data_IF_846864727494
#
_entry.id   IF_846864727494
#
_cell.length_a   1.000
_cell.length_b   1.000
_cell.length_c   1.000
_cell.angle_alpha   90.00
_cell.angle_beta   90.00
_cell.angle_gamma   90.00
#
_symmetry.space_group_name_H-M   'P 1'
#
loop_
_entity.id
_entity.type
_entity.pdbx_description
1 polymer ?
#
# COMPACT_ATOMS: atom_id res chain seq x y z
N UNK A 1 -13.09 22.43 -4.23
CA UNK A 1 -11.53 22.95 -4.26
C UNK A 1 -10.86 21.89 -4.00
N UNK A 2 -10.12 21.01 -5.21
CA UNK A 2 -9.43 20.18 -4.61
C UNK A 2 -8.14 20.03 -4.51
N UNK A 3 -7.64 19.85 -3.40
CA UNK A 3 -6.42 20.11 -2.38
C UNK A 3 -5.27 19.19 -2.89
N UNK A 4 -4.34 19.49 -3.95
CA UNK A 4 -3.28 18.98 -4.31
C UNK A 4 -2.45 17.59 -3.36
N UNK A 5 -1.61 16.37 -3.58
CA UNK A 5 -0.93 16.07 -3.09
C UNK A 5 0.26 16.91 -1.82
N UNK A 6 0.52 17.81 -2.11
CA UNK A 6 1.40 18.98 -1.09
C UNK A 6 0.55 18.87 0.36
N UNK A 7 -1.12 18.24 0.34
CA UNK A 7 -1.72 18.61 1.56
C UNK A 7 -1.10 17.36 2.47
N UNK A 8 -0.94 16.44 2.20
CA UNK A 8 -0.55 15.47 2.78
C UNK A 8 0.79 15.71 3.53
N UNK A 9 2.08 16.21 2.72
CA UNK A 9 3.00 16.73 2.94
C UNK A 9 3.31 17.81 4.19
N UNK A 10 1.98 18.50 4.50
CA UNK A 10 2.26 19.20 5.38
C UNK A 10 1.37 18.92 6.40
N UNK A 11 0.88 17.59 6.54
CA UNK A 11 -0.19 17.12 7.89
C UNK A 11 0.73 15.99 8.37
N UNK A 12 1.36 16.27 9.44
CA UNK A 12 1.61 14.90 10.55
C UNK A 12 1.15 13.54 10.80
N UNK A 13 0.95 13.27 9.10
CA UNK A 13 0.47 11.62 9.29
C UNK A 13 1.40 10.97 9.32
N UNK A 14 0.14 10.29 11.01
CA UNK A 14 1.05 9.26 11.45
C UNK A 14 1.25 8.00 10.50
N UNK A 15 0.36 7.56 9.29
CA UNK A 15 0.33 6.52 8.60
C UNK A 15 -1.11 6.53 7.45
N UNK A 16 -1.01 5.96 6.35
CA UNK A 16 -1.96 6.09 5.73
C UNK A 16 -2.62 4.47 5.25
N UNK A 17 -3.82 4.32 5.11
CA UNK A 17 -4.36 2.74 4.94
C UNK A 17 -5.77 2.48 4.37
N UNK A 18 -5.94 1.34 3.91
CA UNK A 18 -7.39 1.61 2.96
C UNK A 18 -8.28 0.18 4.39
N UNK A 19 -7.15 0.01 5.10
CA UNK A 19 -8.34 -0.93 5.87
C UNK A 19 -8.33 -0.43 7.64
N UNK A 20 -9.48 -0.44 8.48
CA UNK A 20 -9.62 -0.19 9.82
C UNK A 20 -8.92 -0.22 10.76
N UNK A 21 -8.15 -1.82 9.89
CA UNK A 21 -7.18 -2.59 11.33
C UNK A 21 -6.32 -1.87 11.64
N UNK A 22 -5.84 -1.05 10.38
CA UNK A 22 -4.28 -0.49 10.41
C UNK A 22 -4.12 0.99 11.12
N UNK A 23 -5.41 1.82 11.54
CA UNK A 23 -5.28 2.94 11.57
C UNK A 23 -5.52 3.06 13.19
N UNK A 24 -4.55 4.26 12.90
CA UNK A 24 -4.01 4.78 14.37
C UNK A 24 -4.58 6.47 14.65
N UNK A 25 -4.35 6.99 15.27
CA UNK A 25 -4.69 8.39 15.89
C UNK A 25 -3.61 9.62 14.79
N UNK A 26 -4.22 10.42 14.01
CA UNK A 26 -3.88 10.77 12.90
C UNK A 26 -3.40 10.13 11.64
N UNK A 27 -3.88 8.90 11.46
CA UNK A 27 -4.10 8.25 10.14
C UNK A 27 -4.96 9.02 9.12
N UNK A 28 -4.16 8.67 8.05
CA UNK A 28 -5.43 8.85 6.76
C UNK A 28 -6.08 7.57 6.20
N UNK A 29 -7.48 7.65 6.20
CA UNK A 29 -7.77 6.44 5.96
C UNK A 29 -8.53 6.61 4.32
N UNK A 30 -8.03 6.03 3.47
CA UNK A 30 -8.52 5.82 1.96
C UNK A 30 -10.23 4.71 1.74
N UNK A 31 -11.03 4.91 1.83
CA UNK A 31 -12.16 4.57 1.67
C UNK A 31 -12.24 3.89 0.21
N UNK A 32 -11.67 2.58 0.03
CA UNK A 32 -11.90 2.22 -1.41
C UNK A 32 -12.79 1.19 -1.76
N UNK A 33 -13.60 1.43 -2.71
CA UNK A 33 -14.49 -0.02 -2.28
C UNK A 33 -13.74 -1.02 -3.14
N UNK A 34 -13.73 -2.42 -2.87
CA UNK A 34 -13.84 -3.37 -3.33
C UNK A 34 -14.63 -4.28 -4.37
N UNK A 35 -14.53 -5.32 -4.72
CA UNK A 35 -14.93 -6.34 -5.48
C UNK A 35 -16.58 -6.82 -4.77
N UNK A 36 -16.36 -6.93 -2.66
CA UNK A 36 -17.31 -7.09 -2.42
C UNK A 36 -17.96 -6.53 -1.38
N UNK A 37 -17.08 -5.82 -0.33
CA UNK A 37 -17.07 -4.54 0.30
C UNK A 37 -16.76 -3.37 0.03
N UNK A 38 -17.54 -2.43 -0.18
CA UNK A 38 -17.90 -0.81 0.02
C UNK A 38 -17.01 -0.28 0.99
N UNK A 39 -15.45 0.37 0.70
CA UNK A 39 -14.71 0.83 1.66
C UNK A 39 -15.53 2.15 2.40
N UNK A 40 -16.53 2.52 2.15
CA UNK A 40 -17.04 3.88 2.39
C UNK A 40 -17.77 3.59 3.67
N UNK A 41 -18.61 2.64 4.12
CA UNK A 41 -18.96 1.94 4.90
C UNK A 41 -18.18 2.13 6.27
N UNK A 42 -16.78 2.15 6.27
CA UNK A 42 -16.09 1.57 7.11
C UNK A 42 -15.48 3.47 7.57
N UNK A 43 -15.91 4.03 7.03
CA UNK A 43 -15.61 5.85 7.44
C UNK A 43 -15.99 6.05 9.27
N UNK A 44 -17.10 5.67 9.39
CA UNK A 44 -17.35 6.01 11.00
C UNK A 44 -16.22 5.22 12.18
N UNK A 45 -15.91 3.89 11.66
CA UNK A 45 -14.93 3.45 12.41
C UNK A 45 -13.99 4.41 12.28
N UNK A 46 -13.45 4.22 11.20
CA UNK A 46 -12.55 4.45 10.85
C UNK A 46 -11.75 6.16 11.30
N UNK A 47 -12.65 7.02 11.61
CA UNK A 47 -12.93 8.35 12.77
C UNK A 47 -12.81 7.48 14.16
N UNK A 48 -13.51 6.78 14.60
CA UNK A 48 -13.57 6.01 15.55
C UNK A 48 -12.21 5.67 15.96
N UNK A 49 -11.55 5.22 15.26
CA UNK A 49 -9.78 4.70 15.50
C UNK A 49 -9.13 5.80 15.33
N UNK A 50 -9.49 6.98 15.41
CA UNK A 50 -8.97 7.65 15.52
C UNK A 50 -8.00 8.45 14.22
N UNK A 51 -8.59 8.07 12.57
CA UNK A 51 -8.30 8.46 11.47
C UNK A 51 -8.61 9.82 11.37
N UNK A 52 -7.59 11.01 10.83
CA UNK A 52 -7.80 12.46 10.77
C UNK A 52 -8.19 12.85 9.52
N UNK A 53 -7.79 11.98 8.77
CA UNK A 53 -7.74 12.38 6.72
C UNK A 53 -9.05 11.50 6.25
N UNK A 54 -9.82 11.77 5.81
CA UNK A 54 -10.73 10.73 5.32
C UNK A 54 -10.94 10.81 3.54
N UNK A 55 -10.27 9.98 2.68
CA UNK A 55 -10.11 9.95 1.40
C UNK A 55 -11.22 9.49 0.79
N UNK A 56 -12.01 9.70 -0.41
CA UNK A 56 -12.99 8.82 -0.75
C UNK A 56 -13.35 9.17 -2.61
N UNK A 57 -14.10 8.41 -2.74
CA UNK A 57 -14.34 8.87 -4.30
C UNK A 57 -16.04 8.88 -4.68
N UNK A 58 -16.21 8.91 -3.09
CA UNK A 58 -17.67 9.31 -3.21
C UNK A 58 -18.46 10.23 -2.34
N UNK A 59 -18.18 11.60 -3.07
CA UNK A 59 -18.80 12.81 -2.66
C UNK A 59 -19.88 12.52 -1.30
N UNK A 60 -21.01 11.62 -1.71
CA UNK A 60 -22.17 11.64 -0.78
C UNK A 60 -21.63 11.45 0.35
N UNK A 61 -20.82 10.39 0.32
CA UNK A 61 -19.99 9.39 1.93
C UNK A 61 -19.24 10.69 3.25
N UNK A 62 -18.15 11.57 2.22
CA UNK A 62 -17.88 12.83 2.92
C UNK A 62 -18.57 13.82 3.05
N UNK A 63 -20.23 13.87 3.22
CA UNK A 63 -20.56 14.87 3.24
C UNK A 63 -21.70 14.62 4.62
N UNK A 64 -21.64 13.27 4.64
CA UNK A 64 -21.97 12.46 5.86
C UNK A 64 -20.92 12.96 7.33
N UNK A 65 -19.92 13.19 6.68
CA UNK A 65 -18.92 13.31 7.98
C UNK A 65 -19.09 14.61 8.76
N UNK A 66 -19.95 14.87 9.45
CA UNK A 66 -20.17 16.35 10.04
C UNK A 66 -19.31 16.98 11.29
N UNK A 67 -18.13 16.03 11.43
CA UNK A 67 -17.03 16.59 12.43
C UNK A 67 -16.16 17.18 11.64
N UNK A 68 -16.31 18.72 11.62
CA UNK A 68 -15.15 19.41 11.48
C UNK A 68 -13.51 19.32 11.65
N UNK A 69 -13.36 18.84 12.61
CA UNK A 69 -11.69 18.36 12.85
C UNK A 69 -11.10 17.29 11.71
N UNK A 70 -12.31 16.61 10.80
CA UNK A 70 -11.69 15.17 9.85
C UNK A 70 -11.61 16.40 8.56
N UNK A 71 -10.31 16.01 7.84
CA UNK A 71 -9.80 16.54 6.91
C UNK A 71 -10.37 15.61 5.64
N UNK A 72 -11.71 16.06 4.83
CA UNK A 72 -11.99 15.16 3.41
C UNK A 72 -11.47 15.32 2.46
N UNK A 73 -10.91 14.61 2.11
CA UNK A 73 -10.50 14.43 0.15
C UNK A 73 -11.48 13.94 -0.49
N UNK A 74 -11.29 14.35 -1.66
CA UNK A 74 -12.14 13.28 -3.01
C UNK A 74 -11.51 13.60 -4.17
N UNK A 75 -11.34 12.18 -4.31
CA UNK A 75 -10.06 11.68 -5.37
C UNK A 75 -11.32 10.38 -6.40
N UNK A 76 -11.41 11.09 -7.12
CA UNK A 76 -12.05 10.05 -8.65
C UNK A 76 -11.14 9.00 -8.91
N UNK A 77 -10.17 8.76 -8.93
CA UNK A 77 -9.22 7.97 -9.03
C UNK A 77 -8.53 7.42 -8.17
N UNK A 78 -9.28 6.95 -6.67
CA UNK A 78 -8.73 6.67 -5.30
C UNK A 78 -7.66 6.02 -5.28
N UNK A 79 -7.85 4.61 -5.94
CA UNK A 79 -6.83 3.60 -6.00
C UNK A 79 -5.67 3.77 -6.87
N UNK A 80 -5.44 4.66 -7.82
CA UNK A 80 -3.98 5.45 -8.04
C UNK A 80 -3.56 6.51 -7.17
N UNK A 81 -4.54 7.36 -6.82
CA UNK A 81 -4.23 7.83 -5.47
C UNK A 81 -3.26 7.67 -4.27
N UNK A 82 -4.02 6.78 -3.64
CA UNK A 82 -3.60 5.87 -2.54
C UNK A 82 -2.13 5.17 -2.94
N UNK A 83 -2.02 4.00 -4.34
CA UNK A 83 -0.83 3.75 -4.87
C UNK A 83 0.52 4.97 -4.13
N UNK A 84 -0.08 6.21 -5.05
CA UNK A 84 1.09 7.11 -5.28
C UNK A 84 1.68 7.61 -3.97
N UNK A 85 0.30 7.98 -3.33
CA UNK A 85 0.75 8.06 -1.56
C UNK A 85 1.51 7.29 -0.78
N UNK A 86 1.65 5.93 -1.08
CA UNK A 86 2.57 4.93 -0.52
C UNK A 86 3.82 5.14 -0.75
N UNK A 87 3.72 5.35 -2.94
CA UNK A 87 5.10 5.64 -3.13
C UNK A 87 5.70 6.68 -2.56
N UNK A 88 4.88 7.58 -2.10
CA UNK A 88 5.82 9.00 -1.94
C UNK A 88 6.30 8.73 -0.34
N UNK A 89 5.44 8.24 0.48
CA UNK A 89 5.70 8.42 1.73
C UNK A 89 6.89 7.58 2.22
N UNK A 90 7.71 6.46 1.37
CA UNK A 90 8.56 5.81 1.38
C UNK A 90 9.74 6.29 -0.07
N UNK A 91 9.41 7.29 -0.14
CA UNK A 91 10.21 8.05 -0.98
C UNK A 91 10.54 7.40 -2.54
N UNK A 92 9.57 6.83 -3.00
CA UNK A 92 9.57 6.11 -4.50
C UNK A 92 10.42 5.47 -4.60
N UNK A 93 10.70 4.07 -3.86
CA UNK A 93 11.43 3.14 -3.54
C UNK A 93 11.57 2.20 -4.77
N UNK A 94 10.34 1.92 -5.65
CA UNK A 94 10.35 1.50 -7.07
C UNK A 94 11.20 1.88 -7.91
N UNK A 95 11.51 2.92 -7.82
CA UNK A 95 12.62 3.76 -8.78
C UNK A 95 14.18 3.24 -8.96
N UNK A 96 14.23 2.81 -7.77
CA UNK A 96 15.69 2.33 -7.79
C UNK A 96 15.47 0.56 -7.42
N UNK A 97 14.59 -0.29 -7.55
CA UNK A 97 14.64 -1.88 -7.77
C UNK A 97 13.86 -1.84 -9.08
N UNK A 98 14.55 -2.88 -9.65
CA UNK A 98 14.09 -3.37 -11.08
C UNK A 98 12.89 -4.33 -10.39
N UNK A 99 11.36 -4.31 -10.75
CA UNK A 99 10.68 -5.09 -10.33
C UNK A 99 9.66 -5.72 -11.81
N UNK A 100 10.27 -7.53 -11.24
CA UNK A 100 9.75 -8.16 -12.33
C UNK A 100 8.28 -8.67 -11.88
N UNK A 101 6.98 -8.15 -12.34
CA UNK A 101 5.95 -9.14 -11.88
C UNK A 101 5.48 -10.31 -12.85
N UNK A 102 5.33 -11.43 -12.05
CA UNK A 102 4.94 -12.74 -12.43
C UNK A 102 3.33 -13.27 -12.51
N UNK A 103 2.69 -13.17 -13.67
CA UNK A 103 1.40 -13.44 -13.88
C UNK A 103 1.51 -14.85 -14.36
N UNK A 104 0.07 -15.74 -13.97
CA UNK A 104 0.01 -16.74 -15.16
C UNK A 104 -1.32 -17.42 -13.92
N UNK A 105 -1.66 -18.50 -14.28
CA UNK A 105 -2.43 -19.13 -13.51
C UNK A 105 -2.12 -20.71 -12.53
N UNK A 106 -0.90 -21.27 -12.96
CA UNK A 106 0.10 -22.01 -12.61
C UNK A 106 1.50 -21.45 -12.88
N UNK A 107 2.32 -21.83 -11.82
CA UNK A 107 4.01 -22.17 -11.57
C UNK A 107 4.67 -20.31 -11.35
N UNK A 108 3.58 -19.35 -11.29
CA UNK A 108 4.05 -18.55 -10.32
C UNK A 108 5.12 -18.15 -9.05
N UNK A 109 4.54 -19.34 -8.37
CA UNK A 109 5.73 -19.45 -7.00
C UNK A 109 7.01 -20.50 -7.63
N UNK A 110 6.91 -21.00 -8.44
CA UNK A 110 8.03 -21.81 -9.40
C UNK A 110 9.03 -20.90 -9.57
N UNK A 111 8.33 -19.82 -10.71
CA UNK A 111 9.36 -19.19 -11.35
C UNK A 111 9.69 -17.87 -10.26
N UNK A 112 8.70 -17.90 -9.60
CA UNK A 112 9.65 -16.56 -8.33
C UNK A 112 10.70 -17.21 -7.49
N UNK A 113 10.66 -18.56 -7.29
CA UNK A 113 11.64 -19.21 -6.81
C UNK A 113 12.53 -19.38 -7.30
N UNK A 114 12.67 -19.87 -8.61
CA UNK A 114 14.01 -19.90 -9.82
C UNK A 114 14.62 -18.83 -9.73
N UNK A 115 13.81 -18.18 -9.99
CA UNK A 115 14.67 -16.12 -9.96
C UNK A 115 15.17 -15.55 -9.25
N UNK A 116 14.68 -16.11 -8.06
CA UNK A 116 15.41 -15.77 -6.50
C UNK A 116 16.92 -16.90 -6.34
N UNK A 117 16.75 -17.72 -7.48
CA UNK A 117 17.61 -18.73 -6.93
C UNK A 117 18.78 -18.36 -7.76
N UNK A 118 18.65 -17.79 -8.90
CA UNK A 118 19.89 -17.26 -9.99
C UNK A 118 19.96 -16.20 -9.33
N UNK A 119 18.90 -15.25 -9.07
CA UNK A 119 19.76 -13.87 -8.54
C UNK A 119 20.58 -13.91 -7.07
N UNK A 120 20.06 -14.83 -6.45
CA UNK A 120 20.65 -14.66 -5.14
C UNK A 120 20.19 -14.09 -4.34
N UNK A 121 19.73 -14.33 -2.42
CA UNK A 121 18.74 -13.51 -1.85
C UNK A 121 19.49 -12.12 -1.39
N UNK A 122 20.93 -12.25 -1.36
CA UNK A 122 21.62 -10.85 -1.66
C UNK A 122 21.08 -9.63 -2.15
N UNK A 123 21.38 -9.97 -3.21
CA UNK A 123 20.85 -9.14 -4.90
C UNK A 123 19.58 -8.99 -5.24
N UNK A 124 18.66 -9.96 -4.58
CA UNK A 124 17.06 -10.31 -5.03
C UNK A 124 15.57 -10.24 -3.87
N UNK A 125 14.97 -10.26 -4.15
CA UNK A 125 14.11 -10.55 -3.21
C UNK A 125 12.81 -10.48 -4.12
N UNK A 126 11.74 -11.55 -3.35
CA UNK A 126 10.65 -12.03 -3.68
C UNK A 126 9.30 -11.96 -2.66
N UNK A 127 8.24 -11.46 -3.11
CA UNK A 127 6.93 -10.87 -2.66
C UNK A 127 5.48 -12.04 -3.09
N UNK A 128 5.32 -13.39 -2.83
CA UNK A 128 4.44 -13.70 -3.01
C UNK A 128 3.71 -14.56 -2.20
N UNK A 129 2.83 -15.86 -2.87
CA UNK A 129 1.99 -16.37 -1.97
C UNK A 129 2.72 -17.03 -0.92
N UNK A 130 3.69 -17.92 -0.76
CA UNK A 130 4.64 -18.81 -0.03
C UNK A 130 4.92 -17.77 1.64
N UNK A 131 6.14 -16.57 0.65
CA UNK A 131 6.41 -15.58 1.57
C UNK A 131 6.90 -14.52 1.20
N UNK A 132 7.31 -13.54 1.66
CA UNK A 132 8.21 -12.66 1.55
C UNK A 132 9.36 -12.67 1.97
N UNK A 133 10.34 -12.01 1.01
CA UNK A 133 11.90 -12.62 1.38
C UNK A 133 12.62 -11.41 0.71
N UNK A 134 13.87 -11.34 1.65
CA UNK A 134 14.78 -10.39 1.07
C UNK A 134 16.06 -10.51 2.09
N UNK A 135 17.12 -10.52 2.03
CA UNK A 135 18.54 -10.72 2.48
C UNK A 135 18.10 -11.94 3.18
N UNK A 136 18.24 -11.37 4.31
CA UNK A 136 18.12 -12.96 5.86
C UNK A 136 16.76 -12.49 6.09
N UNK A 137 16.17 -11.77 5.40
CA UNK A 137 14.42 -11.31 6.42
C UNK A 137 13.54 -12.71 5.48
N UNK A 138 12.74 -13.40 5.74
CA UNK A 138 11.88 -14.13 5.75
C UNK A 138 10.34 -14.22 6.27
N UNK A 139 9.53 -13.63 6.22
CA UNK A 139 7.91 -13.63 6.38
C UNK A 139 7.17 -14.44 5.79
N UNK A 140 5.81 -14.96 6.82
CA UNK A 140 5.03 -15.87 5.55
C UNK A 140 4.30 -14.31 5.07
N UNK A 141 3.47 -14.81 3.99
CA UNK A 141 2.77 -13.65 2.99
C UNK A 141 1.35 -14.32 3.70
N UNK A 142 0.40 -13.34 3.54
CA UNK A 142 -1.04 -13.24 4.13
C UNK A 142 -1.71 -13.00 2.59
N UNK A 143 -1.82 -12.43 1.78
CA UNK A 143 -1.93 -12.49 0.32
C UNK A 143 -0.81 -12.63 -0.75
N UNK A 144 -1.25 -13.36 -2.41
CA UNK A 144 -0.53 -13.64 -3.33
C UNK A 144 0.21 -11.98 -3.53
N UNK A 145 -0.09 -11.08 -3.75
CA UNK A 145 0.00 -9.67 -3.81
C UNK A 145 -0.63 -8.55 -2.72
N UNK A 146 0.15 -8.51 -1.87
CA UNK A 146 -0.18 -7.37 -0.72
C UNK A 146 -0.47 -6.31 -1.44
N UNK A 147 -0.78 -5.44 -0.23
CA UNK A 147 -1.29 -4.12 -0.52
C UNK A 147 -0.51 -3.20 -0.78
N UNK A 148 -0.52 -1.53 -1.53
CA UNK A 148 0.53 -1.32 -2.20
C UNK A 148 1.29 -0.59 -0.70
N UNK A 149 0.70 -0.67 0.24
CA UNK A 149 1.62 -0.08 1.47
C UNK A 149 2.75 -0.78 2.21
N UNK A 150 2.38 -2.02 1.86
CA UNK A 150 2.76 -3.25 2.34
C UNK A 150 4.55 -3.63 1.13
N UNK A 151 3.88 -3.45 0.59
CA UNK A 151 5.07 -3.48 -0.97
C UNK A 151 5.42 -2.46 -0.96
N UNK A 152 5.22 -0.99 -1.17
CA UNK A 152 6.64 -0.19 -0.54
C UNK A 152 7.21 0.12 0.47
N UNK A 153 6.94 -0.38 1.98
CA UNK A 153 7.41 -0.46 2.34
C UNK A 153 8.63 -1.84 2.99
N UNK A 154 8.12 -3.18 2.03
CA UNK A 154 9.08 -4.12 1.55
C UNK A 154 10.06 -3.58 1.11
N UNK A 155 9.97 -2.72 -0.29
CA UNK A 155 10.93 -1.64 -1.21
C UNK A 155 11.41 -0.73 -0.90
N UNK A 156 11.47 -0.10 0.47
CA UNK A 156 12.35 0.81 0.95
C UNK A 156 13.41 -0.09 2.16
N UNK A 157 12.87 -1.27 2.55
CA UNK A 157 13.68 -2.23 3.24
C UNK A 157 14.76 -2.65 2.17
N UNK A 158 14.23 -3.13 1.09
CA UNK A 158 15.14 -3.63 0.07
C UNK A 158 16.43 -1.98 -0.05
N UNK A 159 15.61 -1.42 -0.66
CA UNK A 159 16.76 -0.24 -0.57
C UNK A 159 17.56 0.24 0.42
N UNK A 160 17.17 0.19 1.60
CA UNK A 160 18.31 0.10 2.35
C UNK A 160 19.82 -0.88 3.26
N UNK A 161 18.90 -2.16 2.48
CA UNK A 161 19.69 -3.54 2.34
C UNK A 161 20.70 -3.31 1.03
N UNK A 162 20.48 -2.09 -0.06
CA UNK A 162 20.77 -2.31 -1.29
C UNK A 162 20.64 -3.10 -2.39
N UNK A 163 19.79 -3.58 -1.99
CA UNK A 163 18.88 -5.26 -2.87
C UNK A 163 17.78 -4.16 -3.88
N UNK A 164 18.37 -4.84 -5.22
CA UNK A 164 17.94 -3.57 -6.54
C UNK A 164 16.85 -4.65 -7.12
N UNK A 165 16.78 -6.35 -7.05
CA UNK A 165 15.67 -6.22 -7.91
C UNK A 165 14.26 -7.35 -7.13
N UNK A 166 13.94 -7.46 -7.67
CA UNK A 166 12.48 -7.97 -6.92
C UNK A 166 11.81 -8.82 -7.82
N UNK A 167 11.26 -10.09 -7.27
CA UNK A 167 10.44 -10.60 -7.98
C UNK A 167 8.88 -11.16 -7.33
N UNK A 168 7.96 -10.44 -8.03
CA UNK A 168 6.79 -10.36 -7.74
C UNK A 168 5.85 -11.25 -8.28
N UNK A 169 4.56 -11.70 -7.16
CA UNK A 169 4.04 -12.87 -7.70
C UNK A 169 2.40 -11.31 -7.52
N UNK A 170 2.07 -11.62 -8.79
CA UNK A 170 0.36 -10.82 -9.56
C UNK A 170 -0.26 -11.72 -9.93
N UNK A 171 -1.83 -11.07 -9.22
CA UNK A 171 -2.99 -12.01 -9.20
C UNK A 171 -3.78 -10.93 -9.71
#
# INVERSE_FOLDING_TARGET
MYRSPKFLRNNSISQISNSTEKIKNGSAFFAISGANVDGNNFIPEAIKKGARIIVSSKKSSLRKVKNNKIIKIYSKNIRSFYSEECSRIFEHPSKRISICGITGTNGKSSVAALLTHIWTLESSGVIGTINIQYGNKKEKSKLTTPDCYEINKVLNKMKEKRIRNLFMETS
#
